data_IF_229162423549
#
_entry.id   IF_229162423549
#
_cell.length_a   1.000
_cell.length_b   1.000
_cell.length_c   1.000
_cell.angle_alpha   90.00
_cell.angle_beta   90.00
_cell.angle_gamma   90.00
#
_symmetry.space_group_name_H-M   'P 1'
#
loop_
_entity.id
_entity.type
_entity.pdbx_description
1 polymer ?
#
# COMPACT_ATOMS: atom_id res chain seq x y z
N UNK A 1 26.91 -16.40 -13.79
CA UNK A 1 25.29 -16.06 -13.35
C UNK A 1 24.61 -15.51 -14.60
N UNK A 2 23.46 -16.06 -15.25
CA UNK A 2 23.02 -15.05 -16.07
C UNK A 2 22.19 -14.19 -16.07
N UNK A 3 22.77 -13.67 -17.09
CA UNK A 3 22.38 -11.93 -16.70
C UNK A 3 20.83 -11.38 -16.01
N UNK A 4 19.91 -12.20 -17.04
CA UNK A 4 18.59 -11.93 -16.56
C UNK A 4 18.36 -12.70 -14.79
N UNK A 5 18.90 -13.22 -14.41
CA UNK A 5 18.96 -13.68 -12.89
C UNK A 5 20.00 -13.10 -12.37
N UNK A 6 21.29 -12.48 -12.78
CA UNK A 6 21.68 -11.26 -12.07
C UNK A 6 20.81 -10.30 -11.36
N UNK A 7 20.12 -9.47 -12.56
CA UNK A 7 18.94 -8.21 -12.29
C UNK A 7 18.23 -8.82 -11.77
N UNK A 8 17.29 -10.21 -11.88
CA UNK A 8 16.28 -10.39 -10.90
C UNK A 8 17.00 -9.92 -9.43
N UNK A 9 18.29 -10.53 -8.79
CA UNK A 9 19.16 -10.74 -7.53
C UNK A 9 18.90 -9.07 -7.27
N UNK A 10 19.35 -8.38 -7.97
CA UNK A 10 19.98 -7.25 -7.58
C UNK A 10 18.64 -6.64 -7.69
N UNK A 11 17.44 -6.61 -8.46
CA UNK A 11 16.24 -6.19 -7.50
C UNK A 11 15.28 -6.39 -6.16
N UNK A 12 15.92 -7.70 -6.25
CA UNK A 12 15.59 -8.45 -4.89
C UNK A 12 16.40 -7.74 -3.55
N UNK A 13 17.42 -7.55 -4.04
CA UNK A 13 18.19 -6.81 -2.78
C UNK A 13 17.64 -5.27 -2.78
N UNK A 14 17.70 -4.51 -3.71
CA UNK A 14 16.89 -3.00 -3.56
C UNK A 14 15.98 -2.99 -3.13
N UNK A 15 14.72 -3.90 -3.38
CA UNK A 15 13.76 -3.79 -3.11
C UNK A 15 13.84 -3.95 -0.96
N UNK A 16 14.64 -4.64 -0.67
CA UNK A 16 14.95 -4.63 0.58
C UNK A 16 15.63 -3.87 1.18
N UNK A 17 16.64 -3.13 0.26
CA UNK A 17 17.56 -2.33 1.13
C UNK A 17 17.21 -0.90 0.70
N UNK A 18 16.36 -0.54 0.01
CA UNK A 18 16.29 0.87 -0.93
C UNK A 18 15.97 1.92 0.12
N UNK A 19 15.05 1.52 1.11
CA UNK A 19 15.00 2.67 2.17
C UNK A 19 15.45 3.09 2.96
N UNK A 20 16.56 2.06 3.16
CA UNK A 20 17.92 2.22 4.24
C UNK A 20 18.54 2.85 3.83
N UNK A 21 19.12 2.73 2.86
CA UNK A 21 20.26 3.58 1.60
C UNK A 21 19.89 4.90 1.43
N UNK A 22 18.74 5.43 1.05
CA UNK A 22 17.69 6.90 1.16
C UNK A 22 18.21 7.43 1.98
N UNK A 23 17.25 6.94 3.13
CA UNK A 23 17.10 7.54 4.55
C UNK A 23 18.26 7.61 5.38
N UNK A 24 19.75 6.87 5.30
CA UNK A 24 20.76 7.23 5.13
C UNK A 24 21.03 8.42 5.20
N UNK A 25 21.49 8.57 2.95
CA UNK A 25 21.76 9.19 2.74
C UNK A 25 21.30 10.84 2.95
N UNK A 26 19.92 10.73 3.10
CA UNK A 26 19.28 12.02 3.36
C UNK A 26 19.41 12.45 4.33
N UNK A 27 19.29 11.46 5.77
CA UNK A 27 20.63 12.48 6.39
C UNK A 27 22.14 12.86 6.57
N UNK A 28 22.51 12.04 5.69
CA UNK A 28 23.98 12.64 5.90
C UNK A 28 23.95 14.10 4.90
N UNK A 29 23.34 14.05 3.57
CA UNK A 29 23.58 15.22 2.66
C UNK A 29 22.55 16.19 3.27
N UNK A 30 21.57 15.97 4.22
CA UNK A 30 20.77 17.31 4.05
C UNK A 30 19.61 17.55 2.99
N UNK A 31 19.74 16.66 1.96
CA UNK A 31 18.78 16.60 1.07
C UNK A 31 18.25 15.55 0.11
N UNK A 32 17.03 14.86 0.43
CA UNK A 32 16.23 14.20 -0.10
C UNK A 32 16.70 13.56 -1.91
N UNK A 33 16.36 14.67 -2.39
CA UNK A 33 16.84 14.66 -3.96
C UNK A 33 18.09 14.07 -4.59
N UNK A 34 19.04 15.11 -3.69
CA UNK A 34 20.31 14.50 -3.81
C UNK A 34 20.61 12.91 -3.46
N UNK A 35 20.00 13.02 -2.01
CA UNK A 35 20.08 11.27 -1.40
C UNK A 35 19.43 10.51 -2.26
N UNK A 36 18.45 10.55 -3.20
CA UNK A 36 17.74 9.16 -4.11
C UNK A 36 18.49 9.46 -5.09
N UNK A 37 18.78 10.63 -5.65
CA UNK A 37 19.63 10.14 -7.23
C UNK A 37 21.26 9.63 -6.98
N UNK A 38 22.14 9.59 -5.86
CA UNK A 38 23.17 9.02 -5.28
C UNK A 38 22.59 7.53 -5.21
N UNK A 39 21.69 6.79 -4.77
CA UNK A 39 20.83 6.06 -4.65
C UNK A 39 20.92 5.18 -5.48
N UNK A 40 20.33 5.84 -6.36
CA UNK A 40 20.05 5.26 -8.45
C UNK A 40 21.15 5.02 -8.73
N UNK A 41 22.67 6.21 -8.38
CA UNK A 41 23.45 5.53 -8.64
C UNK A 41 24.50 4.82 -8.70
N UNK A 42 24.21 4.26 -7.01
CA UNK A 42 24.49 3.20 -6.35
C UNK A 42 23.99 1.72 -7.09
N UNK A 43 23.12 2.05 -7.63
CA UNK A 43 21.84 0.84 -8.16
C UNK A 43 22.44 0.39 -9.64
N UNK A 44 23.10 1.49 -10.30
CA UNK A 44 23.46 1.44 -11.58
C UNK A 44 24.63 0.96 -11.38
N UNK A 45 25.28 1.21 -10.72
CA UNK A 45 26.42 0.25 -10.44
C UNK A 45 26.81 -0.95 -10.04
N UNK A 46 25.54 -1.35 -9.30
CA UNK A 46 25.25 -3.01 -8.69
C UNK A 46 24.74 -3.61 -10.14
N UNK A 47 24.28 -3.02 -11.18
CA UNK A 47 23.73 -3.38 -12.04
C UNK A 47 24.60 -4.12 -13.30
N UNK A 48 25.94 -3.15 -13.33
CA UNK A 48 27.05 -2.98 -14.33
C UNK A 48 28.26 -4.25 -13.37
N UNK A 49 28.17 -4.02 -12.65
CA UNK A 49 29.47 -5.16 -11.66
C UNK A 49 28.92 -6.44 -11.32
N UNK A 50 27.94 -6.63 -10.22
CA UNK A 50 27.15 -7.69 -10.15
C UNK A 50 26.97 -9.08 -11.38
N UNK A 51 26.21 -8.73 -12.44
CA UNK A 51 27.13 -9.70 -13.61
C UNK A 51 27.96 -10.48 -13.69
N UNK A 52 29.07 -9.80 -13.37
CA UNK A 52 30.12 -10.23 -13.92
C UNK A 52 31.54 -10.77 -12.28
N UNK A 53 31.06 -10.21 -11.19
CA UNK A 53 31.94 -9.76 -10.44
C UNK A 53 31.13 -10.79 -9.26
N UNK A 54 29.74 -10.94 -9.55
CA UNK A 54 29.15 -11.46 -8.02
C UNK A 54 28.53 -10.85 -7.47
N UNK A 55 27.10 -11.06 -6.65
CA UNK A 55 26.81 -10.25 -5.63
C UNK A 55 27.49 -10.50 -4.48
N UNK A 56 28.24 -8.98 -3.30
CA UNK A 56 28.86 -9.15 -2.32
C UNK A 56 27.98 -9.90 -1.22
N UNK A 57 28.70 -10.44 0.09
CA UNK A 57 28.21 -11.29 0.92
C UNK A 57 27.36 -10.18 2.13
N UNK A 58 27.40 -8.62 2.00
CA UNK A 58 26.78 -7.70 2.50
C UNK A 58 25.98 -6.90 1.26
N UNK A 59 25.38 -6.92 0.60
CA UNK A 59 24.82 -6.31 -0.68
C UNK A 59 24.49 -4.82 -0.20
N UNK A 60 23.77 -4.45 1.03
CA UNK A 60 22.98 -3.10 1.56
C UNK A 60 24.64 -2.49 1.67
N UNK A 61 25.30 -2.84 2.45
CA UNK A 61 26.78 -2.15 3.03
C UNK A 61 27.37 -1.96 1.35
N UNK A 62 27.32 -2.70 0.60
CA UNK A 62 28.07 -1.96 -0.49
C UNK A 62 27.51 -1.17 -1.35
N UNK A 63 25.93 -1.06 -1.33
CA UNK A 63 25.14 -0.30 -2.01
C UNK A 63 25.72 0.78 -1.39
N UNK A 64 25.26 1.15 0.38
CA UNK A 64 25.56 2.23 0.94
C UNK A 64 26.87 2.64 0.63
N UNK A 65 27.92 2.01 0.76
CA UNK A 65 29.39 2.98 0.41
C UNK A 65 29.82 3.29 -1.16
N UNK A 66 29.32 2.76 -1.81
CA UNK A 66 29.29 3.28 -3.50
C UNK A 66 28.57 4.76 -3.39
N UNK A 67 27.31 4.66 -2.88
CA UNK A 67 26.75 5.83 -2.16
C UNK A 67 27.33 6.99 -1.64
N UNK A 68 28.01 6.54 -0.85
CA UNK A 68 28.63 7.42 0.02
C UNK A 68 29.87 8.01 -0.57
N UNK A 69 30.48 7.04 -1.00
CA UNK A 69 31.43 8.06 -2.26
C UNK A 69 31.40 8.37 -3.34
N UNK A 70 30.19 8.40 -3.81
CA UNK A 70 29.60 9.08 -5.00
C UNK A 70 29.27 10.54 -4.19
N UNK A 71 28.93 10.45 -3.03
CA UNK A 71 28.34 11.76 -2.49
C UNK A 71 29.54 12.64 -1.75
N UNK A 72 30.54 12.25 -1.48
CA UNK A 72 31.90 13.29 -1.31
C UNK A 72 32.66 13.34 -2.21
N UNK A 73 32.70 12.22 -3.53
CA UNK A 73 33.48 12.74 -4.63
C UNK A 73 32.64 13.90 -5.35
N UNK A 74 31.25 14.38 -5.34
CA UNK A 74 30.16 15.37 -5.46
C UNK A 74 30.65 16.49 -5.03
N UNK A 75 30.99 16.20 -3.74
CA UNK A 75 31.50 17.40 -2.79
C UNK A 75 32.78 18.02 -3.06
N UNK A 76 33.91 16.69 -2.94
CA UNK A 76 34.87 17.24 -3.39
C UNK A 76 35.19 18.23 -4.66
N UNK A 77 34.21 17.77 -5.86
CA UNK A 77 34.35 18.23 -7.07
C UNK A 77 33.34 19.95 -6.84
N UNK A 78 32.40 20.14 -6.06
CA UNK A 78 32.05 21.45 -5.45
C UNK A 78 32.40 22.30 -4.72
N UNK A 79 33.49 21.63 -3.89
CA UNK A 79 34.08 22.36 -2.41
C UNK A 79 35.49 23.18 -2.54
N UNK A 80 35.43 23.54 -3.65
CA UNK A 80 36.86 24.85 -3.69
C UNK A 80 36.57 25.91 -3.13
N UNK A 81 35.33 25.52 -2.12
CA UNK A 81 34.81 27.00 -1.28
C UNK A 81 33.86 26.64 -0.26
N UNK A 82 34.34 26.04 0.26
CA UNK A 82 33.48 25.59 2.02
C UNK A 82 34.26 24.57 2.71
N UNK A 83 34.92 25.12 3.75
CA UNK A 83 35.83 24.46 4.74
C UNK A 83 34.69 23.24 5.74
N UNK A 84 33.50 23.90 5.71
CA UNK A 84 32.62 22.97 6.61
C UNK A 84 32.51 21.52 6.11
N UNK A 85 32.55 20.99 5.05
CA UNK A 85 31.85 20.17 4.14
C UNK A 85 33.31 19.08 4.04
N UNK A 86 34.42 19.66 4.45
CA UNK A 86 36.03 19.12 4.58
C UNK A 86 35.82 18.36 5.52
N UNK A 87 35.27 19.01 6.72
CA UNK A 87 35.21 18.33 8.42
C UNK A 87 34.96 16.85 8.04
N UNK A 88 33.43 17.16 7.43
CA UNK A 88 32.57 15.73 7.27
C UNK A 88 33.12 14.64 6.59
N UNK A 89 33.68 14.82 5.61
CA UNK A 89 34.21 14.31 4.50
C UNK A 89 35.19 13.57 5.20
N UNK A 90 36.40 14.02 6.61
CA UNK A 90 37.22 13.56 6.62
C UNK A 90 36.47 12.91 7.80
N UNK A 91 35.69 12.53 8.81
CA UNK A 91 34.92 11.91 9.58
C UNK A 91 34.61 10.94 8.86
N UNK A 92 33.58 11.05 7.44
CA UNK A 92 33.55 9.45 6.68
C UNK A 92 34.63 9.04 6.23
N UNK A 93 35.91 9.28 5.73
CA UNK A 93 36.76 8.70 5.68
C UNK A 93 37.74 8.27 6.46
N UNK A 94 37.67 8.49 7.40
CA UNK A 94 37.83 7.19 8.71
C UNK A 94 36.73 6.62 9.37
N UNK A 95 35.29 6.54 8.97
CA UNK A 95 34.81 5.18 9.00
C UNK A 95 34.80 4.81 7.99
N UNK A 96 35.13 5.10 7.03
CA UNK A 96 35.46 4.42 5.59
C UNK A 96 36.98 3.63 5.82
N UNK A 97 38.39 3.61 6.23
CA UNK A 97 39.66 3.52 6.34
C UNK A 97 39.02 2.01 7.37
N UNK A 98 38.26 2.23 8.73
CA UNK A 98 38.21 1.06 9.34
C UNK A 98 37.07 0.22 8.90
N UNK A 99 36.04 0.17 8.04
CA UNK A 99 35.45 -0.26 7.18
C UNK A 99 36.15 -1.33 5.91
N UNK A 100 37.41 -0.77 5.34
CA UNK A 100 38.17 -1.43 4.33
C UNK A 100 38.92 -2.57 5.13
N UNK A 101 39.52 -2.32 6.50
CA UNK A 101 40.47 -3.28 7.19
C UNK A 101 39.79 -4.20 7.75
N UNK A 102 38.28 -3.79 8.66
CA UNK A 102 37.30 -5.06 8.79
C UNK A 102 35.97 -5.36 7.99
N UNK A 103 36.84 -6.93 7.72
CA UNK A 103 35.98 -8.07 7.60
C UNK A 103 34.87 -8.33 9.10
N UNK A 104 34.66 -7.26 9.51
CA UNK A 104 34.10 -7.20 10.81
C UNK A 104 33.12 -5.96 10.76
N UNK A 105 31.68 -6.56 11.56
CA UNK A 105 30.18 -5.74 11.50
C UNK A 105 30.82 -3.77 11.99
N UNK A 106 30.66 -3.35 10.72
CA UNK A 106 30.12 -2.28 11.16
C UNK A 106 29.10 -1.80 12.55
N UNK A 107 29.20 -0.86 13.34
CA UNK A 107 28.50 -1.01 14.40
C UNK A 107 27.29 -0.38 13.58
N UNK A 108 26.25 -1.85 13.45
CA UNK A 108 24.61 -1.58 13.07
C UNK A 108 23.88 -1.01 14.18
N UNK A 109 23.69 0.34 14.18
CA UNK A 109 22.71 0.62 15.22
C UNK A 109 21.33 0.60 14.45
N UNK A 110 20.80 -0.87 14.60
CA UNK A 110 19.62 -1.03 14.10
C UNK A 110 18.05 0.01 14.62
N UNK A 111 18.45 0.50 15.52
CA UNK A 111 17.19 1.88 15.96
C UNK A 111 17.15 3.05 15.17
N UNK A 112 18.76 3.34 15.28
CA UNK A 112 19.31 4.50 14.20
C UNK A 112 18.65 4.86 12.79
N UNK A 113 19.20 3.29 12.16
CA UNK A 113 18.41 2.99 10.61
C UNK A 113 17.03 3.15 10.79
N UNK A 114 15.91 2.60 11.72
CA UNK A 114 14.79 2.15 11.72
C UNK A 114 13.88 3.47 11.98
N UNK A 115 14.50 5.02 12.72
CA UNK A 115 14.26 5.94 12.77
C UNK A 115 14.27 6.84 11.49
N UNK A 116 15.82 6.97 10.59
CA UNK A 116 15.46 7.43 9.44
C UNK A 116 14.59 6.84 8.47
N UNK A 117 14.53 5.90 8.18
CA UNK A 117 13.25 4.73 7.25
C UNK A 117 11.85 5.50 7.79
N UNK A 118 11.61 5.61 8.88
CA UNK A 118 10.29 6.40 9.55
C UNK A 118 10.14 7.70 9.07
N UNK A 119 11.53 8.35 9.10
CA UNK A 119 11.53 10.12 8.43
C UNK A 119 11.26 10.02 7.25
N UNK A 120 11.82 9.03 6.43
CA UNK A 120 11.63 9.47 5.37
C UNK A 120 10.13 8.87 4.46
N UNK A 121 8.90 7.78 5.35
CA UNK A 121 7.68 7.26 5.48
C UNK A 121 7.04 9.18 5.22
N UNK A 122 7.61 9.56 6.29
CA UNK A 122 7.08 10.66 6.52
C UNK A 122 6.81 11.67 5.50
N UNK A 123 8.55 11.86 5.43
CA UNK A 123 8.70 12.85 3.86
C UNK A 123 7.91 12.80 2.79
N UNK A 124 8.25 11.17 2.00
CA UNK A 124 7.20 10.58 1.03
C UNK A 124 5.72 10.85 0.88
N UNK A 125 5.40 10.77 2.39
CA UNK A 125 4.04 10.71 2.52
C UNK A 125 3.51 11.81 2.85
N UNK A 126 4.36 13.13 2.74
CA UNK A 126 3.76 14.45 3.18
C UNK A 126 2.99 15.45 2.68
N UNK A 127 2.23 16.44 3.23
CA UNK A 127 0.73 16.44 3.01
C UNK A 127 0.59 17.79 1.85
N UNK A 128 2.02 18.58 1.62
CA UNK A 128 2.38 19.01 0.68
C UNK A 128 2.20 18.79 -1.35
N UNK A 129 2.55 17.44 -0.79
CA UNK A 129 2.28 16.29 -1.91
C UNK A 129 0.66 16.07 -2.72
N UNK A 130 0.69 16.25 -3.70
CA UNK A 130 -0.70 15.28 -4.50
C UNK A 130 -0.41 13.99 -4.04
N UNK A 131 -2.07 13.62 -3.90
CA UNK A 131 -2.38 12.14 -3.68
C UNK A 131 -1.51 11.22 -4.21
N UNK A 132 -1.73 11.81 -5.46
CA UNK A 132 -0.32 10.59 -6.88
C UNK A 132 0.78 10.72 -6.68
N UNK A 133 1.15 11.82 -5.98
CA UNK A 133 2.80 12.05 -5.65
C UNK A 133 3.30 11.43 -4.80
N UNK A 134 2.29 11.31 -3.41
CA UNK A 134 2.73 10.56 -2.24
C UNK A 134 3.09 8.86 -3.15
N UNK A 135 1.81 8.54 -3.80
CA UNK A 135 1.98 6.66 -3.55
C UNK A 135 3.20 6.55 -4.74
N UNK A 136 3.28 7.52 -5.60
CA UNK A 136 4.31 7.29 -6.55
C UNK A 136 5.56 7.24 -5.95
N UNK A 137 5.72 8.43 -5.17
CA UNK A 137 6.99 8.95 -4.29
C UNK A 137 7.35 7.62 -2.95
N UNK A 138 6.23 7.79 -2.51
CA UNK A 138 6.39 6.35 -1.64
C UNK A 138 6.52 4.54 -2.30
N UNK A 139 6.41 4.54 -3.73
CA UNK A 139 6.40 2.85 -4.35
C UNK A 139 7.65 3.55 -4.75
N UNK A 140 8.36 4.65 -4.80
CA UNK A 140 10.03 4.78 -5.69
C UNK A 140 10.64 4.82 -4.56
N UNK A 141 10.41 5.24 -3.96
CA UNK A 141 11.62 5.50 -2.36
C UNK A 141 11.74 4.16 -1.12
N UNK A 142 10.60 4.10 -0.77
CA UNK A 142 10.12 3.38 0.56
C UNK A 142 10.45 1.76 -0.14
N UNK A 143 9.19 1.07 -1.28
CA UNK A 143 9.16 0.20 -1.55
C UNK A 143 10.12 0.21 -2.67
N UNK A 144 10.94 0.89 -3.29
CA UNK A 144 12.18 0.37 -4.14
C UNK A 144 11.51 -0.16 -5.60
N UNK A 145 10.48 0.52 -5.89
CA UNK A 145 9.93 0.10 -7.09
C UNK A 145 10.58 0.77 -8.07
N UNK A 146 10.20 0.72 -9.65
CA UNK A 146 10.95 1.17 -10.94
C UNK A 146 9.87 1.84 -11.12
N UNK A 147 9.76 2.69 -11.69
CA UNK A 147 8.89 4.18 -12.59
C UNK A 147 8.38 3.14 -13.64
N UNK A 148 8.75 1.99 -14.16
CA UNK A 148 8.05 1.13 -15.11
C UNK A 148 7.09 0.16 -14.40
N UNK A 149 7.60 -0.02 -13.00
CA UNK A 149 6.93 -1.04 -12.58
C UNK A 149 5.76 -0.09 -12.02
N UNK A 150 5.40 1.10 -11.43
CA UNK A 150 5.11 1.94 -10.97
C UNK A 150 3.54 2.41 -11.96
N UNK A 151 4.48 2.84 -13.29
CA UNK A 151 3.49 3.04 -14.61
C UNK A 151 2.66 2.18 -14.95
N UNK A 152 2.92 0.49 -14.52
CA UNK A 152 2.29 -0.64 -15.16
C UNK A 152 1.42 -0.60 -14.09
N UNK A 153 1.56 -0.70 -13.40
CA UNK A 153 0.70 -0.82 -11.97
C UNK A 153 -0.60 0.03 -11.78
N UNK A 154 -0.36 1.29 -12.14
CA UNK A 154 -1.35 2.50 -12.19
C UNK A 154 -1.76 2.63 -13.65
N UNK A 155 -1.34 1.57 -14.87
CA UNK A 155 -1.98 2.29 -15.98
C UNK A 155 -1.66 3.36 -16.76
N UNK A 156 -0.50 3.86 -16.89
CA UNK A 156 -0.20 5.42 -16.70
C UNK A 156 1.12 5.60 -17.25
N UNK A 157 1.44 6.11 -18.35
CA UNK A 157 2.31 6.19 -19.22
C UNK A 157 4.00 6.75 -18.14
N UNK A 158 5.10 5.91 -18.29
CA UNK A 158 6.65 6.16 -17.61
C UNK A 158 6.74 7.28 -17.67
N UNK A 159 6.64 8.17 -18.65
CA UNK A 159 6.82 9.92 -18.51
C UNK A 159 6.19 10.85 -17.18
N UNK A 160 4.51 10.22 -17.53
CA UNK A 160 4.32 10.75 -16.32
C UNK A 160 4.28 10.16 -14.85
N UNK A 161 4.36 8.76 -14.64
CA UNK A 161 5.02 8.37 -13.23
C UNK A 161 6.55 9.06 -12.94
N UNK A 162 7.71 9.64 -14.25
CA UNK A 162 8.64 10.45 -14.01
C UNK A 162 8.66 11.72 -13.67
N UNK A 163 7.71 12.55 -14.08
CA UNK A 163 7.47 13.76 -13.75
C UNK A 163 7.23 14.00 -12.34
N UNK A 164 5.97 12.93 -12.06
CA UNK A 164 5.46 13.06 -10.88
C UNK A 164 6.15 13.49 -9.72
N UNK A 165 7.03 12.09 -9.94
CA UNK A 165 8.31 12.09 -8.81
C UNK A 165 9.30 12.63 -8.41
N UNK A 166 9.94 13.83 -9.63
CA UNK A 166 10.24 14.56 -10.14
C UNK A 166 9.93 16.22 -9.56
N UNK A 167 8.35 16.12 -9.87
CA UNK A 167 7.61 17.01 -9.00
C UNK A 167 7.95 17.07 -7.57
N UNK A 168 7.22 15.91 -7.63
CA UNK A 168 7.46 15.63 -5.57
C UNK A 168 8.09 15.95 -4.74
N UNK A 169 9.96 15.52 -5.43
CA UNK A 169 10.97 16.00 -5.18
C UNK A 169 11.37 17.12 -4.90
N UNK A 170 11.32 18.19 -5.89
CA UNK A 170 11.24 19.39 -6.14
C UNK A 170 10.10 20.11 -5.19
N UNK A 171 9.10 19.93 -4.83
CA UNK A 171 8.05 20.31 -4.23
C UNK A 171 8.45 20.42 -2.88
N UNK A 172 9.16 19.05 -2.40
CA UNK A 172 9.34 18.65 -1.20
C UNK A 172 10.36 19.86 -0.79
N UNK A 173 11.86 19.71 -2.02
CA UNK A 173 12.36 21.05 -1.58
C UNK A 173 12.41 22.37 -1.36
N UNK A 174 11.30 22.78 -2.40
CA UNK A 174 11.23 23.95 -2.13
C UNK A 174 10.36 24.78 -0.99
N UNK A 175 9.47 23.64 -0.40
CA UNK A 175 8.93 23.85 0.64
C UNK A 175 9.77 23.58 1.93
N UNK A 176 10.92 23.32 2.29
CA UNK A 176 11.49 23.06 3.00
C UNK A 176 11.32 22.14 4.11
N UNK A 177 10.93 20.63 3.40
CA UNK A 177 10.37 20.06 4.65
C UNK A 177 11.37 18.93 5.09
N UNK A 178 11.54 19.01 6.42
CA UNK A 178 12.36 18.68 7.23
C UNK A 178 12.38 16.92 7.18
N UNK A 179 13.81 16.25 7.27
CA UNK A 179 13.94 15.15 7.29
C UNK A 179 13.69 14.39 8.81
N UNK A 180 12.40 14.47 9.27
CA UNK A 180 12.21 14.31 11.12
C UNK A 180 11.30 13.67 10.91
N UNK A 181 11.07 13.02 12.36
CA UNK A 181 9.73 12.21 12.91
C UNK A 181 8.62 13.51 12.76
N UNK A 182 7.48 13.70 12.70
CA UNK A 182 6.59 14.85 12.99
C UNK A 182 6.50 15.16 14.55
N UNK A 183 6.66 16.22 15.03
CA UNK A 183 5.48 16.84 16.27
C UNK A 183 4.94 15.88 16.55
N UNK A 184 4.83 15.54 18.31
CA UNK A 184 3.47 14.92 18.65
C UNK A 184 2.46 15.33 18.22
N UNK A 185 2.17 15.92 18.38
CA UNK A 185 0.59 16.95 18.12
C UNK A 185 0.30 16.57 16.84
N UNK A 186 1.42 16.89 15.46
CA UNK A 186 0.92 16.84 14.32
C UNK A 186 1.37 15.24 14.01
N UNK A 187 1.51 13.67 14.97
CA UNK A 187 2.08 13.04 14.63
C UNK A 187 0.61 11.83 13.77
N UNK A 188 -0.52 12.12 14.66
CA UNK A 188 -1.52 11.13 14.33
C UNK A 188 -1.96 11.41 12.78
N UNK A 189 -2.18 12.91 12.72
CA UNK A 189 -2.80 13.11 11.32
C UNK A 189 -1.72 12.77 10.51
N UNK A 190 -0.33 13.02 10.60
CA UNK A 190 0.78 12.70 10.19
C UNK A 190 0.87 11.35 9.62
N UNK A 191 0.14 10.33 10.75
CA UNK A 191 0.18 8.46 10.44
C UNK A 191 -0.47 8.20 9.57
N UNK A 192 -2.03 8.93 9.47
CA UNK A 192 -3.11 8.63 9.14
C UNK A 192 -3.14 8.44 7.70
N UNK A 193 -2.26 9.99 7.40
CA UNK A 193 -1.69 10.09 5.69
C UNK A 193 -0.69 8.79 4.96
N UNK A 194 0.03 8.65 6.33
CA UNK A 194 0.45 7.37 5.54
C UNK A 194 0.09 6.23 5.41
N UNK A 195 -0.95 5.92 6.51
CA UNK A 195 -1.78 4.71 6.57
C UNK A 195 -2.47 4.71 5.34
N UNK A 196 -3.20 5.71 5.08
CA UNK A 196 -3.94 6.09 3.65
C UNK A 196 -3.55 6.01 2.55
N UNK A 197 -2.15 5.98 2.11
CA UNK A 197 -1.43 5.96 1.02
C UNK A 197 -0.80 4.78 1.11
N UNK A 198 -0.72 3.76 2.11
CA UNK A 198 -1.01 1.98 2.40
C UNK A 198 -1.52 1.69 1.79
N UNK A 199 -2.80 1.92 2.08
CA UNK A 199 -4.39 1.19 2.34
C UNK A 199 -4.88 1.80 0.30
N UNK A 200 -4.40 2.62 -0.06
CA UNK A 200 -4.80 3.02 -1.75
C UNK A 200 -3.82 2.32 -2.28
N UNK A 201 -2.83 1.93 -2.31
CA UNK A 201 -1.69 0.94 -2.82
C UNK A 201 -2.11 -0.15 -2.91
N UNK A 202 -2.59 -0.70 -1.76
CA UNK A 202 -3.20 -2.23 -1.25
C UNK A 202 -4.63 -2.02 -2.25
N UNK A 203 -5.34 -1.37 -1.92
CA UNK A 203 -6.58 -1.12 -2.20
C UNK A 203 -6.76 -1.53 -4.31
N UNK A 204 -5.84 -0.73 -5.08
CA UNK A 204 -5.81 -0.89 -6.11
C UNK A 204 -4.71 -2.40 -6.95
N UNK A 205 -4.05 -2.82 -5.67
CA UNK A 205 -3.46 -4.03 -6.03
C UNK A 205 -4.76 -5.69 -5.79
N UNK A 206 -5.92 -4.53 -5.29
CA UNK A 206 -7.02 -5.40 -4.10
C UNK A 206 -7.73 -5.71 -5.06
N UNK A 207 -8.68 -4.64 -5.81
CA UNK A 207 -9.42 -4.43 -7.05
C UNK A 207 -8.92 -3.09 -7.80
N UNK A 208 -8.37 -3.76 -9.25
CA UNK A 208 -7.71 -2.69 -10.54
C UNK A 208 -9.13 -1.84 -10.56
N UNK A 209 -8.71 -0.36 -10.37
CA UNK A 209 -9.65 0.35 -10.87
C UNK A 209 -10.13 0.50 -12.07
N UNK A 210 -9.24 0.30 -13.08
CA UNK A 210 -9.14 0.07 -14.73
C UNK A 210 -8.66 -1.05 -15.49
N UNK A 211 -8.79 -1.22 -16.33
CA UNK A 211 -7.98 -1.69 -17.55
C UNK A 211 -8.34 -3.80 -17.29
N UNK A 212 -7.76 -4.49 -17.96
CA UNK A 212 -8.78 -6.30 -18.13
C UNK A 212 -8.41 -7.03 -16.55
N UNK A 213 -7.23 -6.48 -16.07
CA UNK A 213 -7.14 -7.27 -15.09
C UNK A 213 -7.89 -6.52 -13.63
N UNK A 214 -8.36 -7.65 -12.74
CA UNK A 214 -8.96 -7.35 -11.69
C UNK A 214 -8.27 -7.12 -10.73
N UNK A 215 -7.27 -7.96 -10.63
CA UNK A 215 -6.26 -7.55 -9.00
C UNK A 215 -4.70 -7.67 -9.90
N UNK A 216 -4.32 -6.75 -9.24
CA UNK A 216 -2.71 -6.62 -8.91
C UNK A 216 -1.97 -6.95 -8.09
N UNK A 217 -2.12 -8.39 -7.57
CA UNK A 217 -1.54 -8.74 -6.56
C UNK A 217 0.13 -8.68 -5.66
N UNK A 218 0.88 -7.98 -7.00
CA UNK A 218 2.20 -7.70 -6.41
C UNK A 218 2.12 -5.73 -5.88
N UNK A 219 1.28 -5.45 -6.24
CA UNK A 219 0.83 -4.16 -5.39
C UNK A 219 0.43 -4.34 -4.19
N UNK A 220 -0.71 -5.39 -3.98
CA UNK A 220 -1.20 -5.39 -2.52
C UNK A 220 -0.17 -6.45 -1.74
N UNK A 221 0.66 -7.09 -2.22
CA UNK A 221 1.74 -7.43 -0.91
C UNK A 221 3.02 -6.54 -0.58
N UNK A 222 3.30 -5.85 -1.69
CA UNK A 222 4.22 -4.79 -1.45
C UNK A 222 3.54 -3.55 -0.47
N UNK A 223 2.20 -3.55 -0.46
CA UNK A 223 1.14 -2.17 0.56
C UNK A 223 1.33 -3.41 1.72
N UNK A 224 1.17 -4.47 1.53
CA UNK A 224 1.53 -5.17 2.97
C UNK A 224 2.78 -5.09 3.51
N UNK A 225 3.87 -5.27 2.68
CA UNK A 225 5.17 -5.65 3.05
C UNK A 225 5.74 -4.26 4.09
N UNK A 226 4.99 -2.68 3.01
CA UNK A 226 5.30 -1.86 4.13
C UNK A 226 4.43 -1.90 4.92
N UNK A 227 3.06 -2.00 5.03
CA UNK A 227 2.61 -1.68 6.34
C UNK A 227 2.88 -2.18 7.72
N UNK A 228 3.49 -3.64 7.69
CA UNK A 228 4.20 -4.56 8.30
C UNK A 228 5.83 -4.13 8.60
N UNK A 229 6.32 -3.27 8.20
CA UNK A 229 7.69 -1.98 8.32
C UNK A 229 7.22 -0.89 9.47
N UNK A 230 5.95 -0.47 8.78
CA UNK A 230 5.83 0.84 9.35
C UNK A 230 5.04 0.24 11.13
N UNK A 231 4.30 -0.63 11.11
CA UNK A 231 3.84 -1.38 12.40
C UNK A 231 4.79 -1.52 13.12
N UNK A 232 5.95 -1.95 12.56
CA UNK A 232 7.08 -2.72 13.47
C UNK A 232 8.05 -1.23 13.94
N UNK A 233 8.04 0.05 12.90
CA UNK A 233 8.63 1.39 13.14
C UNK A 233 7.33 2.42 14.28
N UNK A 234 6.14 2.03 14.54
CA UNK A 234 5.56 2.88 15.23
C UNK A 234 4.65 1.67 16.34
N UNK A 235 5.29 0.33 17.08
CA UNK A 235 4.77 -0.61 17.45
C UNK A 235 3.35 -0.19 18.62
N UNK A 236 3.51 1.27 18.93
CA UNK A 236 2.10 1.58 19.98
C UNK A 236 1.05 2.40 19.22
N UNK A 237 1.18 2.08 17.87
CA UNK A 237 -0.17 3.07 16.77
C UNK A 237 -0.67 1.82 16.60
N UNK A 238 -2.24 1.72 17.32
CA UNK A 238 -3.34 0.60 16.89
C UNK A 238 -3.95 0.81 15.60
N UNK A 239 -3.59 1.76 14.95
CA UNK A 239 -4.29 1.73 13.65
C UNK A 239 -3.16 1.24 12.58
N UNK A 240 -1.65 1.42 12.65
CA UNK A 240 -0.78 0.38 12.25
C UNK A 240 -0.71 -0.82 12.39
N UNK A 241 -1.37 -1.10 13.37
CA UNK A 241 -1.60 -3.05 13.45
C UNK A 241 -3.25 -3.07 13.03
N UNK A 242 -3.90 -2.68 13.08
CA UNK A 242 -5.11 -2.61 12.16
C UNK A 242 -5.11 -2.59 10.71
N UNK A 243 -3.92 -1.63 10.11
CA UNK A 243 -4.16 -1.89 9.08
C UNK A 243 -3.41 -3.06 8.59
N UNK A 244 -2.49 -3.52 8.93
CA UNK A 244 -1.70 -4.84 8.73
C UNK A 244 -2.83 -6.11 8.59
N UNK A 245 -3.45 -5.65 9.43
CA UNK A 245 -4.49 -6.91 9.97
C UNK A 245 -5.55 -6.88 8.92
N UNK A 246 -6.05 -5.89 8.32
CA UNK A 246 -7.27 -5.45 7.73
C UNK A 246 -6.24 -6.38 6.26
N UNK A 247 -5.20 -5.57 5.76
CA UNK A 247 -4.77 -6.07 4.62
C UNK A 247 -4.22 -7.76 4.35
N UNK A 248 -4.05 -8.49 5.63
CA UNK A 248 -3.73 -10.11 6.08
C UNK A 248 -4.76 -10.72 5.72
N UNK A 249 -6.16 -9.85 6.58
CA UNK A 249 -7.33 -10.78 6.05
C UNK A 249 -7.95 -10.86 4.93
N UNK A 250 -7.87 -9.70 4.09
CA UNK A 250 -8.12 -9.25 2.82
C UNK A 250 -7.50 -9.77 1.71
N UNK A 251 -6.33 -10.08 1.88
CA UNK A 251 -4.74 -11.00 1.05
C UNK A 251 -5.78 -12.24 1.13
N UNK A 252 -5.85 -13.04 2.38
CA UNK A 252 -5.69 -14.70 2.50
C UNK A 252 -6.95 -15.00 1.33
N UNK A 253 -7.84 -14.02 0.83
CA UNK A 253 -8.92 -14.65 0.31
C UNK A 253 -8.78 -14.54 -1.47
N UNK A 254 -7.47 -13.92 -1.87
CA UNK A 254 -6.55 -13.85 -3.14
C UNK A 254 -6.61 -14.69 -4.07
N UNK A 255 -6.46 -15.88 -3.66
CA UNK A 255 -6.78 -17.40 -4.45
C UNK A 255 -7.89 -17.96 -4.62
N UNK A 256 -8.96 -17.36 -3.62
CA UNK A 256 -10.45 -17.84 -4.23
C UNK A 256 -11.05 -16.76 -4.97
N UNK A 257 -10.68 -15.38 -5.20
CA UNK A 257 -11.29 -14.38 -5.79
C UNK A 257 -11.72 -14.37 -7.37
N UNK A 258 -10.97 -15.05 -7.82
CA UNK A 258 -11.01 -15.58 -9.74
C UNK A 258 -11.25 -16.97 -9.89
N UNK A 259 -12.31 -17.18 -10.60
CA UNK A 259 -12.13 -19.03 -10.80
C UNK A 259 -11.04 -18.84 -12.11
N UNK A 260 -11.42 -20.34 -12.98
CA UNK A 260 -10.15 -20.54 -13.68
C UNK A 260 -9.89 -20.10 -15.15
N UNK A 261 -11.24 -18.80 -15.36
CA UNK A 261 -11.78 -18.32 -16.21
C UNK A 261 -10.78 -16.57 -16.22
N UNK A 262 -10.43 -16.64 -14.79
CA UNK A 262 -9.69 -15.22 -14.49
C UNK A 262 -11.09 -14.07 -14.00
N UNK A 263 -12.41 -14.78 -14.22
CA UNK A 263 -13.78 -14.15 -13.47
C UNK A 263 -14.02 -14.38 -12.22
N UNK A 264 -14.54 -12.89 -11.34
CA UNK A 264 -14.62 -12.60 -10.64
C UNK A 264 -15.84 -13.17 -10.05
N UNK A 265 -15.05 -13.88 -8.65
CA UNK A 265 -16.00 -15.15 -7.71
C UNK A 265 -16.23 -14.19 -6.11
N UNK A 266 -17.92 -13.91 -6.05
CA UNK A 266 -18.53 -13.33 -5.14
C UNK A 266 -17.98 -14.01 -4.16
N UNK A 267 -18.08 -13.14 -2.95
CA UNK A 267 -17.67 -13.40 -1.47
C UNK A 267 -18.71 -14.52 -1.31
N UNK A 268 -19.56 -14.88 -1.17
CA UNK A 268 -20.90 -15.70 -0.93
C UNK A 268 -20.27 -17.44 -1.76
N UNK A 269 -19.82 -16.83 -3.20
CA UNK A 269 -19.41 -18.51 -3.92
C UNK A 269 -18.32 -18.60 -3.20
N UNK A 270 -17.31 -18.26 -2.88
CA UNK A 270 -15.50 -18.50 -2.67
C UNK A 270 -15.28 -19.98 -2.27
N UNK A 271 -14.83 -20.70 -2.29
CA UNK A 271 -14.43 -21.79 -2.03
C UNK A 271 -13.21 -21.41 -1.20
N UNK A 272 -13.57 -21.51 0.51
CA UNK A 272 -13.41 -20.65 1.57
C UNK A 272 -11.58 -21.84 2.06
N UNK A 273 -11.65 -23.21 1.29
CA UNK A 273 -10.87 -24.11 1.17
C UNK A 273 -9.51 -23.33 1.06
N UNK A 274 -9.50 -22.37 -0.38
CA UNK A 274 -8.70 -21.68 -1.33
C UNK A 274 -8.28 -20.68 -0.08
N UNK A 275 -8.26 -20.41 0.92
CA UNK A 275 -8.28 -19.33 1.68
C UNK A 275 -6.49 -19.48 2.36
N UNK A 276 -6.19 -18.25 2.50
CA UNK A 276 -4.40 -18.58 2.80
C UNK A 276 -5.00 -18.41 4.37
N UNK A 277 -4.83 -19.52 5.18
CA UNK A 277 -4.78 -19.51 6.69
C UNK A 277 -3.53 -18.97 7.26
N UNK A 278 -2.36 -18.92 6.74
CA UNK A 278 -1.45 -18.80 7.32
C UNK A 278 -1.48 -16.65 7.54
N UNK A 279 -2.21 -16.03 6.11
CA UNK A 279 -2.48 -14.90 6.60
C UNK A 279 -3.77 -14.34 7.30
N UNK A 280 -4.58 -15.55 7.30
CA UNK A 280 -5.49 -15.38 8.55
C UNK A 280 -5.06 -15.24 10.04
N UNK A 281 -4.25 -16.28 10.18
CA UNK A 281 -3.29 -16.37 11.43
C UNK A 281 -2.59 -14.99 11.52
N UNK A 282 -1.97 -14.65 10.76
CA UNK A 282 -1.45 -13.56 11.11
C UNK A 282 -2.18 -12.30 11.22
N UNK A 283 -3.22 -12.16 10.56
CA UNK A 283 -4.15 -10.90 10.70
C UNK A 283 -5.03 -10.83 11.63
N UNK A 284 -5.26 -11.77 12.61
CA UNK A 284 -5.99 -12.07 13.62
C UNK A 284 -5.35 -11.83 14.62
N UNK A 285 -3.61 -12.01 14.48
CA UNK A 285 -2.72 -11.74 15.78
C UNK A 285 -2.43 -10.49 15.65
N UNK A 286 -2.20 -9.42 14.20
CA UNK A 286 -2.16 -7.87 14.14
C UNK A 286 -4.15 -7.57 14.60
N UNK A 287 -4.69 -7.79 14.63
CA UNK A 287 -6.27 -7.29 15.18
C UNK A 287 -5.91 -7.40 16.47
N UNK A 288 -5.33 -8.61 16.94
CA UNK A 288 -5.31 -9.21 18.83
C UNK A 288 -4.38 -7.37 19.42
N UNK A 289 -3.06 -7.45 18.41
CA UNK A 289 -2.15 -6.56 18.79
C UNK A 289 -2.67 -4.81 19.00
N UNK A 290 -3.59 -4.82 18.03
CA UNK A 290 -3.87 -3.11 17.98
C UNK A 290 -5.37 -3.23 18.97
N UNK A 291 -5.98 -4.56 19.14
CA UNK A 291 -6.89 -4.12 20.43
C UNK A 291 -6.06 -4.47 21.93
N UNK A 292 -5.02 -4.89 22.47
CA UNK A 292 -3.90 -5.15 23.23
C UNK A 292 -3.30 -3.40 23.79
N UNK A 293 -3.54 -2.90 22.71
CA UNK A 293 -2.76 -1.10 23.03
C UNK A 293 -3.61 -0.78 24.04
N UNK A 294 -4.99 -1.02 23.85
CA UNK A 294 -6.52 -0.11 24.20
C UNK A 294 -6.86 0.77 24.10
N UNK A 295 -6.34 1.68 23.10
CA UNK A 295 -7.04 2.53 22.67
C UNK A 295 -8.50 2.98 21.84
N UNK A 296 -9.21 1.63 21.67
CA UNK A 296 -10.28 1.32 20.75
C UNK A 296 -9.74 1.51 19.63
N UNK A 297 -10.61 0.42 18.94
CA UNK A 297 -10.28 0.32 17.52
C UNK A 297 -10.63 1.57 16.23
N UNK A 298 -9.76 1.77 15.90
CA UNK A 298 -10.16 3.17 14.79
C UNK A 298 -10.73 2.51 13.28
N UNK A 299 -10.76 3.10 12.49
CA UNK A 299 -11.27 2.69 11.15
C UNK A 299 -10.72 1.20 10.31
N UNK A 300 -9.08 1.04 10.85
CA UNK A 300 -8.84 -0.04 10.05
C UNK A 300 -8.85 -1.37 10.84
N UNK A 301 -8.48 -0.82 12.41
CA UNK A 301 -8.88 -2.21 12.95
C UNK A 301 -10.67 -2.50 12.71
N UNK A 302 -11.28 -1.61 12.83
CA UNK A 302 -12.79 -1.65 12.36
C UNK A 302 -13.05 -2.96 11.42
N UNK A 303 -12.30 -2.50 10.02
CA UNK A 303 -12.84 -2.97 8.95
C UNK A 303 -11.84 -4.61 9.04
N UNK A 304 -10.75 -4.83 10.18
CA UNK A 304 -10.09 -5.88 10.16
C UNK A 304 -10.93 -6.65 10.83
N UNK A 305 -12.07 -6.47 11.93
CA UNK A 305 -12.55 -6.75 12.94
C UNK A 305 -13.84 -7.66 11.96
N UNK A 306 -14.26 -6.45 10.87
CA UNK A 306 -15.31 -6.86 9.74
C UNK A 306 -15.06 -8.16 8.95
N UNK A 307 -13.30 -8.20 8.62
CA UNK A 307 -12.72 -9.05 7.64
C UNK A 307 -12.90 -10.23 8.55
N UNK A 308 -12.96 -10.27 9.77
CA UNK A 308 -12.59 -11.51 10.74
C UNK A 308 -13.23 -12.28 10.45
N UNK A 309 -14.60 -11.55 10.62
CA UNK A 309 -16.01 -12.36 10.89
C UNK A 309 -15.96 -13.24 10.04
N UNK A 310 -16.06 -12.71 8.34
CA UNK A 310 -16.10 -13.50 7.16
C UNK A 310 -15.21 -14.75 7.25
N UNK A 311 -14.09 -14.47 7.48
CA UNK A 311 -12.39 -15.69 8.03
C UNK A 311 -12.97 -16.14 9.14
N UNK A 312 -13.62 -16.10 9.93
CA UNK A 312 -14.08 -17.26 10.91
C UNK A 312 -14.77 -18.41 10.56
N UNK A 313 -15.84 -17.65 9.74
CA UNK A 313 -17.14 -18.33 9.75
C UNK A 313 -16.89 -19.50 8.19
N UNK A 314 -16.93 -20.72 8.48
CA UNK A 314 -16.92 -22.02 7.35
C UNK A 314 -18.05 -21.92 6.20
N UNK A 315 -18.96 -20.96 6.35
CA UNK A 315 -19.50 -20.67 5.00
C UNK A 315 -20.42 -19.28 5.63
N UNK A 316 -20.82 -18.70 4.36
CA UNK A 316 -22.03 -17.43 4.59
C UNK A 316 -22.77 -17.13 5.30
N UNK A 317 -23.61 -18.63 5.47
CA UNK A 317 -24.92 -18.88 6.39
C UNK A 317 -24.12 -18.54 7.84
N UNK A 318 -23.06 -19.36 8.03
CA UNK A 318 -22.47 -19.22 9.33
C UNK A 318 -21.91 -17.77 9.97
N UNK A 319 -21.93 -16.54 9.15
CA UNK A 319 -21.28 -16.03 9.41
C UNK A 319 -22.00 -14.68 10.45
N UNK A 320 -21.93 -14.62 11.28
CA UNK A 320 -22.75 -13.59 11.90
C UNK A 320 -22.55 -12.18 11.56
N UNK A 321 -23.69 -11.94 10.64
CA UNK A 321 -23.65 -10.75 10.23
C UNK A 321 -24.22 -9.94 11.24
N UNK A 322 -25.08 -10.13 12.54
CA UNK A 322 -25.66 -9.17 12.92
C UNK A 322 -24.05 -8.54 13.93
N UNK A 323 -23.04 -9.06 14.24
CA UNK A 323 -21.88 -8.82 14.55
C UNK A 323 -21.52 -7.82 13.70
N UNK A 324 -21.25 -8.31 12.32
CA UNK A 324 -20.82 -7.39 10.95
C UNK A 324 -21.67 -5.91 10.84
N UNK A 325 -22.98 -6.20 11.34
CA UNK A 325 -23.66 -4.95 10.91
C UNK A 325 -23.38 -3.84 12.22
N UNK A 326 -23.46 -4.43 13.37
CA UNK A 326 -23.20 -3.39 14.74
C UNK A 326 -21.33 -2.84 14.08
N UNK A 327 -20.58 -3.53 13.74
CA UNK A 327 -19.20 -3.34 13.35
C UNK A 327 -19.36 -2.04 12.32
N UNK A 328 -20.17 -2.27 11.56
CA UNK A 328 -19.81 -1.43 10.33
C UNK A 328 -20.80 -0.05 10.96
N UNK A 329 -21.65 -0.22 12.02
CA UNK A 329 -22.43 0.89 13.14
C UNK A 329 -21.08 1.83 13.69
N UNK A 330 -19.99 0.84 14.46
CA UNK A 330 -18.74 1.43 15.06
C UNK A 330 -18.17 2.41 13.88
N UNK A 331 -18.30 1.76 12.58
CA UNK A 331 -17.39 2.49 11.69
C UNK A 331 -18.02 3.72 11.35
N UNK A 332 -18.90 3.46 10.88
CA UNK A 332 -19.52 4.82 10.48
C UNK A 332 -19.76 5.87 11.31
N UNK A 333 -19.30 5.69 12.83
CA UNK A 333 -19.06 6.75 13.79
C UNK A 333 -17.64 7.47 14.13
N UNK A 334 -17.15 7.01 13.81
CA UNK A 334 -15.37 7.04 13.46
C UNK A 334 -14.90 7.69 12.22
N UNK A 335 -15.37 6.72 11.25
CA UNK A 335 -15.27 7.25 9.56
C UNK A 335 -16.58 7.04 9.32
N UNK A 336 -17.34 8.33 8.97
CA UNK A 336 -18.72 8.30 8.25
C UNK A 336 -18.68 8.50 7.02
N UNK A 337 -18.79 7.64 5.89
CA UNK A 337 -18.92 7.65 4.27
C UNK A 337 -19.86 7.00 3.80
N UNK A 338 -20.25 7.78 2.46
CA UNK A 338 -21.49 6.97 1.85
C UNK A 338 -20.92 5.13 1.74
N UNK A 339 -19.81 4.85 1.30
CA UNK A 339 -19.36 3.42 1.02
C UNK A 339 -19.81 3.02 2.04
N UNK A 340 -19.36 2.77 3.18
CA UNK A 340 -18.97 2.81 4.69
C UNK A 340 -20.69 2.46 4.70
N UNK A 341 -21.57 3.23 4.88
CA UNK A 341 -22.96 3.07 4.76
C UNK A 341 -23.32 1.78 3.04
N UNK A 342 -23.27 1.61 2.32
CA UNK A 342 -23.63 0.82 1.28
C UNK A 342 -23.32 -0.28 1.73
N UNK A 343 -22.18 -0.80 2.17
CA UNK A 343 -21.50 -1.97 2.89
C UNK A 343 -22.43 -2.23 4.09
N UNK A 344 -22.66 -1.11 4.90
CA UNK A 344 -23.99 -1.48 6.08
C UNK A 344 -24.86 -2.31 5.78
N UNK A 345 -25.59 -1.75 4.48
CA UNK A 345 -27.07 -2.04 3.70
C UNK A 345 -26.52 -3.23 3.12
N UNK A 346 -25.64 -3.85 2.85
CA UNK A 346 -25.38 -5.29 2.18
C UNK A 346 -25.01 -5.98 3.47
N UNK A 347 -24.67 -5.52 4.87
CA UNK A 347 -24.69 -6.80 5.94
C UNK A 347 -25.86 -6.70 6.53
N UNK A 348 -26.87 -5.68 6.24
CA UNK A 348 -28.63 -5.67 7.10
C UNK A 348 -29.43 -6.58 6.27
N UNK A 349 -28.76 -6.41 4.82
CA UNK A 349 -29.54 -7.21 4.09
C UNK A 349 -29.36 -8.92 4.07
N UNK A 350 -28.46 -8.99 4.44
CA UNK A 350 -27.64 -10.89 5.20
C UNK A 350 -28.47 -10.73 6.41
N UNK A 351 -28.57 -10.31 7.36
CA UNK A 351 -29.31 -10.38 8.36
C UNK A 351 -31.05 -10.23 8.89
N UNK A 352 -30.83 -9.25 8.13
CA UNK A 352 -32.97 -9.02 8.21
C UNK A 352 -33.39 -9.01 7.36
N UNK A 353 -32.94 -9.51 5.97
CA UNK A 353 -33.21 -9.57 4.65
C UNK A 353 -33.48 -8.54 3.52
N UNK A 354 -33.04 -9.32 2.05
CA UNK A 354 -32.86 -8.08 1.62
C UNK A 354 -33.80 -7.13 1.09
N UNK A 355 -35.00 -6.86 1.52
CA UNK A 355 -35.89 -5.43 1.58
C UNK A 355 -35.08 -4.62 2.35
N UNK A 356 -34.71 -4.96 3.57
CA UNK A 356 -34.19 -4.17 4.69
C UNK A 356 -32.79 -3.38 4.14
N UNK A 357 -32.40 -3.87 3.31
CA UNK A 357 -30.58 -3.83 2.71
C UNK A 357 -31.27 -2.64 1.44
N UNK A 358 -32.35 -3.12 0.91
CA UNK A 358 -32.78 -2.25 -0.09
C UNK A 358 -33.20 -1.06 -0.28
N UNK A 359 -33.70 -1.08 1.62
CA UNK A 359 -34.80 0.43 1.57
C UNK A 359 -33.28 1.40 1.99
N UNK A 360 -32.33 0.48 2.21
CA UNK A 360 -31.11 1.36 2.60
C UNK A 360 -30.19 2.09 1.66
N UNK A 361 -30.16 1.09 0.50
CA UNK A 361 -29.47 1.48 -1.10
C UNK A 361 -29.90 2.32 -1.43
N UNK A 362 -31.19 2.14 -1.50
CA UNK A 362 -32.10 3.32 -2.11
C UNK A 362 -32.31 4.55 -1.72
N UNK A 363 -32.21 4.90 -0.25
CA UNK A 363 -31.78 6.15 0.40
C UNK A 363 -30.53 6.81 0.00
N UNK A 364 -29.21 6.14 0.30
CA UNK A 364 -28.03 6.32 -0.33
C UNK A 364 -28.42 7.06 -2.12
N UNK A 365 -29.22 6.05 -2.72
CA UNK A 365 -29.39 6.23 -4.50
C UNK A 365 -30.18 7.92 -4.13
N UNK A 366 -30.49 8.34 -3.59
CA UNK A 366 -31.27 9.57 -3.38
C UNK A 366 -30.53 10.65 -3.42
N UNK A 367 -29.91 10.41 -2.01
CA UNK A 367 -28.35 11.53 -1.39
C UNK A 367 -27.53 11.92 -2.60
N UNK A 368 -27.25 11.04 -3.64
CA UNK A 368 -26.77 11.53 -5.04
C UNK A 368 -24.98 11.63 -5.07
N UNK A 369 -24.79 11.28 -3.81
CA UNK A 369 -23.45 10.96 -2.91
C UNK A 369 -22.40 10.29 -4.03
N UNK A 370 -22.96 8.71 -3.73
CA UNK A 370 -22.91 7.73 -4.79
C UNK A 370 -23.03 7.76 -6.15
N UNK A 371 -23.52 8.96 -6.80
CA UNK A 371 -24.06 8.65 -8.24
C UNK A 371 -23.18 7.89 -9.30
N UNK A 372 -22.14 8.28 -9.15
CA UNK A 372 -21.09 7.71 -10.34
C UNK A 372 -20.39 6.46 -9.43
N UNK A 373 -20.79 5.75 -8.36
CA UNK A 373 -20.27 4.62 -7.91
C UNK A 373 -20.47 3.11 -8.22
N UNK A 374 -20.45 2.74 -9.48
CA UNK A 374 -20.89 1.71 -9.90
C UNK A 374 -21.73 0.52 -9.04
N UNK A 375 -20.35 0.46 -7.30
CA UNK A 375 -20.82 -1.18 -6.95
C UNK A 375 -22.24 -0.69 -5.98
N UNK A 376 -22.76 0.73 -6.00
CA UNK A 376 -24.07 1.07 -5.38
C UNK A 376 -25.55 0.30 -6.13
N UNK A 377 -25.19 0.33 -7.39
CA UNK A 377 -25.82 0.05 -8.32
C UNK A 377 -26.21 -1.32 -8.76
N UNK A 378 -24.96 -2.12 -8.63
CA UNK A 378 -24.52 -3.76 -8.58
C UNK A 378 -25.61 -4.02 -7.38
N UNK A 379 -25.14 -3.51 -6.19
CA UNK A 379 -25.81 -4.34 -4.88
C UNK A 379 -27.08 -3.90 -4.77
N UNK A 380 -27.38 -2.72 -5.25
CA UNK A 380 -29.25 -2.33 -5.65
C UNK A 380 -29.62 -3.37 -6.19
N UNK A 381 -28.90 -3.77 -7.54
CA UNK A 381 -29.73 -5.03 -8.84
C UNK A 381 -29.66 -6.28 -7.96
N UNK A 382 -28.63 -6.73 -7.33
CA UNK A 382 -28.57 -8.17 -6.72
C UNK A 382 -30.06 -8.50 -5.86
N UNK A 383 -29.64 -7.10 -5.16
CA UNK A 383 -30.84 -7.01 -3.78
C UNK A 383 -32.04 -7.19 -4.76
N UNK A 384 -32.56 -6.69 -5.71
CA UNK A 384 -33.85 -6.94 -6.52
C UNK A 384 -33.95 -8.01 -6.77
N UNK A 385 -32.97 -8.39 -7.45
CA UNK A 385 -33.02 -10.14 -7.50
C UNK A 385 -33.43 -10.92 -6.81
N UNK A 386 -32.91 -10.16 -5.50
CA UNK A 386 -33.18 -11.50 -4.41
C UNK A 386 -34.71 -11.66 -4.02
N UNK A 387 -35.36 -10.08 -4.23
CA UNK A 387 -36.77 -9.97 -4.08
C UNK A 387 -37.52 -10.28 -4.92
N UNK A 388 -36.86 -11.00 -6.46
CA UNK A 388 -37.72 -11.40 -7.66
C UNK A 388 -38.40 -9.50 -8.30
N UNK A 389 -37.75 -8.97 -8.67
CA UNK A 389 -37.78 -7.74 -9.13
C UNK A 389 -36.96 -7.40 -10.63
N UNK A 390 -36.85 -8.90 -11.16
CA UNK A 390 -36.03 -9.09 -12.42
C UNK A 390 -35.43 -7.88 -13.12
N UNK A 391 -36.59 -6.81 -13.56
CA UNK A 391 -37.24 -6.34 -14.76
C UNK A 391 -36.05 -5.13 -14.06
N UNK A 392 -36.35 -4.23 -12.58
CA UNK A 392 -35.45 -3.49 -12.52
C UNK A 392 -34.10 -3.87 -11.82
N UNK A 393 -34.02 -5.27 -11.30
CA UNK A 393 -32.84 -5.74 -11.49
C UNK A 393 -31.47 -5.49 -12.81
N UNK A 394 -32.36 -5.99 -14.24
CA UNK A 394 -31.62 -5.86 -15.31
C UNK A 394 -30.88 -4.71 -15.36
N UNK A 395 -32.35 -3.49 -15.22
CA UNK A 395 -31.79 -2.23 -15.14
C UNK A 395 -30.57 -1.40 -14.79
N UNK A 396 -30.69 -2.23 -13.18
CA UNK A 396 -29.08 -1.22 -12.41
C UNK A 396 -28.49 -1.98 -12.70
N UNK A 397 -28.01 -3.23 -13.15
CA UNK A 397 -26.70 -4.13 -13.52
C UNK A 397 -26.66 -3.50 -14.87
N UNK A 398 -27.17 -2.66 -15.97
CA UNK A 398 -27.04 -2.20 -17.06
C UNK A 398 -26.63 -0.75 -16.83
N UNK A 399 -26.90 -0.46 -15.56
CA UNK A 399 -26.22 0.81 -15.29
C UNK A 399 -24.94 0.99 -14.58
N UNK A 400 -24.69 -0.15 -13.61
CA UNK A 400 -23.31 -0.46 -13.13
C UNK A 400 -22.79 -0.71 -14.20
N UNK A 401 -22.69 -1.62 -14.78
CA UNK A 401 -22.10 -1.66 -16.40
C UNK A 401 -21.45 0.01 -16.85
N UNK A 402 -22.48 0.52 -16.82
CA UNK A 402 -22.03 1.92 -17.51
C UNK A 402 -20.97 2.94 -17.18
N UNK A 403 -20.91 2.38 -15.66
CA UNK A 403 -20.15 3.21 -14.91
C UNK A 403 -18.95 3.33 -14.56
N UNK A 404 -19.10 1.39 -14.92
CA UNK A 404 -17.48 0.81 -14.12
C UNK A 404 -16.13 1.52 -15.27
N UNK A 405 -15.23 1.28 -14.99
CA UNK A 405 -14.19 1.43 -16.02
C UNK A 405 -13.15 0.58 -15.93
N UNK A 406 -13.89 -0.85 -15.35
CA UNK A 406 -12.55 -2.10 -15.73
C UNK A 406 -13.55 -2.96 -16.43
N UNK A 407 -13.13 -3.32 -17.94
CA UNK A 407 -13.43 -4.73 -18.68
C UNK A 407 -14.45 -5.72 -18.13
N UNK A 408 -13.63 -6.35 -16.71
CA UNK A 408 -13.85 -7.43 -16.91
C UNK A 408 -15.20 -7.46 -16.05
N UNK A 409 -15.65 -6.37 -15.23
CA UNK A 409 -16.99 -6.40 -14.37
C UNK A 409 -17.55 -5.73 -15.18
N UNK A 410 -17.63 -5.27 -15.83
CA UNK A 410 -18.40 -4.71 -17.39
C UNK A 410 -19.23 -6.06 -17.87
N UNK A 411 -18.22 -6.52 -18.38
CA UNK A 411 -18.71 -8.11 -19.22
C UNK A 411 -19.12 -8.92 -18.21
N UNK A 412 -19.55 -8.93 -16.95
CA UNK A 412 -19.75 -10.15 -15.74
C UNK A 412 -21.40 -9.08 -15.66
N UNK A 413 -20.95 -7.72 -15.37
CA UNK A 413 -22.15 -7.00 -15.40
C UNK A 413 -23.40 -6.94 -16.63
N UNK A 414 -22.60 -7.15 -17.83
CA UNK A 414 -23.50 -7.30 -18.83
C UNK A 414 -24.10 -8.72 -18.90
N UNK A 415 -23.81 -9.03 -18.56
CA UNK A 415 -23.69 -11.01 -18.47
C UNK A 415 -24.94 -11.07 -17.51
N UNK A 416 -25.30 -10.93 -16.30
CA UNK A 416 -26.13 -10.10 -15.73
C UNK A 416 -27.66 -9.91 -15.76
N UNK A 417 -27.13 -8.52 -17.25
CA UNK A 417 -28.17 -7.65 -17.46
C UNK A 417 -29.00 -8.36 -17.94
N UNK A 418 -28.11 -9.44 -19.09
CA UNK A 418 -28.92 -10.29 -20.46
C UNK A 418 -29.57 -10.88 -19.87
N UNK A 419 -29.25 -11.78 -18.74
CA UNK A 419 -30.18 -13.14 -18.47
C UNK A 419 -31.90 -12.42 -18.05
N UNK A 420 -32.39 -13.60 -19.06
CA UNK A 420 -33.56 -13.69 -18.47
C UNK A 420 -34.18 -15.33 -17.72
N UNK A 421 -34.52 -15.02 -16.19
CA UNK A 421 -35.06 -16.19 -15.72
C UNK A 421 -36.74 -16.01 -15.59
#
# INVERSE_FOLDING_TARGET
MDPESARRAVAAVWRRESARIVATLTRMVGDFALAEDLAQDALAEALAQWPAGGIPSNPGAWLTAVAKRRAIDGWRRRDRYDVRLAAIAHDLEREQAEVTDATGDLPYDPDAIDDDVLRLVFVSCHPVLSREARVALTLRVVGGLTTEEIARAFLTAVSTVQQRIVRAKKTLGAAGVPFEVPPRDEFPERLGTVLGVLYLIFNEGHSASAGSDLMRPELSREALRLARVLAALVPREPEAHGLVALMELTAARFPARLDEHGDPVLLGDQDRRRWDRSAITRGRAALARADAIGRGRGPYALQAAIAEQHDAAASVDDTDWAAIVALYEALGRVAPSPVVELNRAVAVAMADGPAAGLALVDALAVDGRLARYHPLQAVRAELLERLGRDDEAREAFAEAARLTANERERAVLLARAATRR
#
